data_IF_720696386751
#
_entry.id   IF_720696386751
#
_cell.length_a   1.000
_cell.length_b   1.000
_cell.length_c   1.000
_cell.angle_alpha   90.00
_cell.angle_beta   90.00
_cell.angle_gamma   90.00
#
_symmetry.space_group_name_H-M   'P 1'
#
loop_
_entity.id
_entity.type
_entity.pdbx_description
1 polymer ?
#
# COMPACT_ATOMS: atom_id res chain seq x y z
N UNK A 1 -23.08 5.42 26.06
CA UNK A 1 -22.35 6.18 25.00
C UNK A 1 -21.35 4.96 25.13
N UNK A 2 -20.78 5.58 23.25
CA UNK A 2 -20.14 4.18 23.03
C UNK A 2 -18.65 4.78 23.48
N UNK A 3 -17.46 4.28 23.99
CA UNK A 3 -16.57 4.85 24.90
C UNK A 3 -15.85 5.57 23.50
N UNK A 4 -15.88 4.73 22.37
CA UNK A 4 -15.05 5.36 21.39
C UNK A 4 -15.57 7.08 20.55
N UNK A 5 -16.64 7.24 21.34
CA UNK A 5 -16.84 8.89 21.38
C UNK A 5 -15.77 9.78 22.21
N UNK A 6 -15.79 9.12 23.40
CA UNK A 6 -14.54 9.79 23.85
C UNK A 6 -13.35 9.47 24.06
N UNK A 7 -12.78 8.86 23.61
CA UNK A 7 -12.01 8.26 22.98
C UNK A 7 -11.38 9.28 21.65
N UNK A 8 -12.10 9.43 21.27
CA UNK A 8 -12.01 10.40 19.88
C UNK A 8 -11.54 12.14 20.30
N UNK A 9 -12.84 12.07 21.31
CA UNK A 9 -12.74 13.59 22.13
C UNK A 9 -11.14 13.95 22.51
N UNK A 10 -10.75 13.29 23.28
CA UNK A 10 -9.50 13.50 24.00
C UNK A 10 -8.84 13.37 22.90
N UNK A 11 -8.71 12.68 22.06
CA UNK A 11 -7.57 12.54 21.11
C UNK A 11 -7.42 13.32 19.99
N UNK A 12 -8.73 14.54 19.75
CA UNK A 12 -9.21 15.83 19.38
C UNK A 12 -8.44 17.17 19.63
N UNK A 13 -8.59 16.70 21.62
CA UNK A 13 -8.02 17.79 22.07
C UNK A 13 -6.52 17.86 22.14
N UNK A 14 -5.89 16.37 22.17
CA UNK A 14 -4.49 16.49 22.03
C UNK A 14 -4.40 17.25 20.65
N UNK A 15 -4.66 16.35 19.37
CA UNK A 15 -4.13 17.11 18.07
C UNK A 15 -4.11 18.41 18.28
N UNK A 16 -4.94 19.81 18.98
CA UNK A 16 -5.46 21.09 19.12
C UNK A 16 -4.34 21.49 19.67
N UNK A 17 -3.92 20.93 21.10
CA UNK A 17 -2.94 21.11 21.82
C UNK A 17 -1.26 21.24 20.95
N UNK A 18 -1.05 19.28 20.29
CA UNK A 18 0.11 19.36 19.77
C UNK A 18 0.29 20.60 18.62
N UNK A 19 -0.80 20.82 17.60
CA UNK A 19 -0.62 21.79 16.89
C UNK A 19 -0.44 22.94 17.44
N UNK A 20 -0.69 23.68 18.14
CA UNK A 20 -0.64 25.30 18.96
C UNK A 20 0.76 25.14 19.44
N UNK A 21 0.97 23.80 20.03
CA UNK A 21 2.82 23.77 20.62
C UNK A 21 3.64 23.90 19.57
N UNK A 22 3.73 22.72 18.21
CA UNK A 22 4.32 22.60 17.35
C UNK A 22 3.66 23.96 16.51
N UNK A 23 3.35 24.79 16.83
CA UNK A 23 3.17 26.20 15.15
C UNK A 23 4.11 27.10 15.48
N UNK A 24 5.32 26.66 15.64
CA UNK A 24 6.93 27.14 15.46
C UNK A 24 6.72 27.29 14.02
N UNK A 25 7.41 28.43 13.38
CA UNK A 25 7.65 28.37 11.55
C UNK A 25 8.74 27.56 11.66
N UNK A 26 8.76 26.64 10.93
CA UNK A 26 9.55 25.73 10.28
C UNK A 26 10.05 26.34 8.62
N UNK A 27 11.05 26.91 8.62
CA UNK A 27 11.10 27.30 6.72
C UNK A 27 11.98 25.96 6.21
N UNK A 28 11.28 25.85 4.99
CA UNK A 28 11.12 24.09 4.35
C UNK A 28 12.07 25.19 2.64
N UNK A 29 13.14 24.00 2.55
CA UNK A 29 13.24 24.95 1.29
C UNK A 29 13.48 23.38 0.09
N UNK A 30 12.31 22.99 -0.60
CA UNK A 30 11.93 22.00 -1.08
C UNK A 30 12.24 22.69 -3.08
N UNK A 31 13.46 21.57 -3.46
CA UNK A 31 14.18 21.87 -4.88
C UNK A 31 14.04 23.34 -5.45
N UNK A 32 13.03 23.95 -5.83
CA UNK A 32 12.81 25.63 -5.64
C UNK A 32 11.67 26.29 -5.06
N UNK A 33 11.14 26.02 -4.16
CA UNK A 33 9.77 26.12 -3.16
C UNK A 33 10.72 26.58 -2.04
N UNK A 34 10.08 27.76 -1.45
CA UNK A 34 10.44 28.00 -0.10
C UNK A 34 9.22 28.74 0.30
N UNK A 35 8.44 27.94 1.94
CA UNK A 35 7.73 28.35 2.67
C UNK A 35 7.92 28.32 3.81
N UNK A 36 6.66 28.16 4.92
CA UNK A 36 7.29 28.20 6.47
C UNK A 36 5.85 27.32 6.45
N UNK A 37 6.05 26.47 7.48
CA UNK A 37 5.09 25.24 8.07
C UNK A 37 5.61 25.00 9.52
N UNK A 38 4.59 24.45 10.59
CA UNK A 38 5.13 23.95 11.50
C UNK A 38 5.25 22.40 10.88
N UNK A 39 6.58 22.29 12.21
CA UNK A 39 7.47 21.09 11.71
C UNK A 39 6.75 19.25 11.71
N UNK A 40 5.33 20.00 12.40
CA UNK A 40 3.80 19.01 13.15
C UNK A 40 3.29 18.63 11.15
N UNK A 41 3.18 19.65 10.41
CA UNK A 41 2.55 19.88 9.24
C UNK A 41 3.13 18.88 8.10
N UNK A 42 4.78 19.37 8.24
CA UNK A 42 5.59 18.92 7.44
C UNK A 42 6.12 17.31 7.67
N UNK A 43 5.85 16.74 8.81
CA UNK A 43 5.83 15.42 9.15
C UNK A 43 4.80 14.81 9.07
N UNK A 44 3.52 15.34 8.81
CA UNK A 44 2.54 14.30 8.72
C UNK A 44 2.41 14.36 7.15
N UNK A 45 2.69 15.20 6.21
CA UNK A 45 2.82 15.35 5.09
C UNK A 45 3.72 14.39 3.96
N UNK A 46 4.99 14.40 4.57
CA UNK A 46 5.71 13.50 4.64
C UNK A 46 5.86 12.22 4.97
N UNK A 47 5.31 11.66 5.83
CA UNK A 47 4.57 10.65 6.19
C UNK A 47 3.20 9.83 5.53
N UNK A 48 2.51 10.63 4.71
CA UNK A 48 1.70 10.00 4.29
C UNK A 48 2.12 10.48 2.70
N UNK A 49 2.94 10.91 2.42
CA UNK A 49 3.36 11.21 1.10
C UNK A 49 4.51 9.29 0.72
N UNK A 50 5.28 9.30 1.97
CA UNK A 50 5.80 7.78 2.07
C UNK A 50 5.19 6.98 2.05
N UNK A 51 4.09 6.83 3.04
CA UNK A 51 2.90 5.76 3.10
C UNK A 51 2.45 5.07 1.61
N UNK A 52 1.91 6.53 0.90
CA UNK A 52 1.61 6.16 -0.19
C UNK A 52 2.31 5.91 -1.31
N UNK A 53 3.13 6.48 -1.34
CA UNK A 53 4.50 5.56 -2.25
C UNK A 53 4.97 3.97 -1.98
N UNK A 54 4.90 3.81 -0.94
CA UNK A 54 5.28 2.22 0.04
C UNK A 54 4.33 1.45 -0.74
N UNK A 55 2.90 1.92 -0.14
CA UNK A 55 1.28 0.68 -0.73
C UNK A 55 1.34 0.50 -2.27
N UNK A 56 1.74 1.80 -3.21
CA UNK A 56 1.77 1.48 -4.05
C UNK A 56 3.25 0.94 -5.18
N UNK A 57 4.28 0.69 -4.16
CA UNK A 57 5.35 0.04 -4.74
C UNK A 57 5.05 -1.33 -4.39
N UNK A 58 4.74 -1.87 -2.93
CA UNK A 58 4.29 -2.83 -2.67
C UNK A 58 3.38 -3.75 -3.57
N UNK A 59 2.07 -3.02 -4.00
CA UNK A 59 1.17 -3.30 -4.52
C UNK A 59 1.23 -3.89 -6.15
N UNK A 60 2.28 -3.19 -6.39
CA UNK A 60 3.31 -3.31 -7.96
C UNK A 60 4.09 -4.99 -7.62
N UNK A 61 4.93 -4.73 -6.80
CA UNK A 61 5.73 -5.45 -6.66
C UNK A 61 4.90 -7.09 -6.02
N UNK A 62 3.73 -7.02 -5.61
CA UNK A 62 3.11 -8.46 -5.32
C UNK A 62 2.24 -8.84 -6.91
N UNK A 63 1.98 -7.88 -7.61
CA UNK A 63 1.47 -8.28 -9.10
C UNK A 63 2.34 -9.00 -9.82
N UNK A 64 3.92 -8.65 -9.98
CA UNK A 64 4.78 -9.09 -10.91
C UNK A 64 5.13 -10.00 -10.06
N UNK A 65 5.12 -11.15 -8.96
CA UNK A 65 5.36 -11.97 -7.70
C UNK A 65 4.58 -12.72 -8.31
N UNK A 66 2.92 -12.67 -8.81
CA UNK A 66 1.73 -13.71 -9.06
C UNK A 66 1.36 -13.86 -10.23
N UNK A 67 2.11 -13.07 -11.06
CA UNK A 67 2.48 -13.12 -12.34
C UNK A 67 3.16 -14.05 -12.70
N UNK A 68 4.64 -14.20 -11.88
CA UNK A 68 5.61 -15.26 -12.60
C UNK A 68 5.18 -16.48 -12.03
N UNK A 69 4.60 -16.32 -10.77
CA UNK A 69 4.05 -17.91 -10.78
C UNK A 69 3.17 -18.32 -11.56
N UNK A 70 2.47 -17.82 -12.19
CA UNK A 70 1.26 -18.17 -13.30
C UNK A 70 1.80 -18.99 -14.72
N UNK A 71 3.04 -18.16 -15.08
CA UNK A 71 3.77 -18.45 -16.08
C UNK A 71 4.65 -19.71 -16.05
N UNK A 72 5.38 -19.66 -14.95
CA UNK A 72 6.12 -21.19 -14.34
C UNK A 72 4.91 -22.02 -14.63
N UNK A 73 3.53 -22.36 -14.01
CA UNK A 73 2.84 -23.21 -13.80
C UNK A 73 2.28 -23.66 -15.26
N UNK A 74 1.99 -23.07 -16.10
CA UNK A 74 1.51 -23.38 -17.34
C UNK A 74 2.58 -23.85 -18.44
N UNK A 75 3.42 -23.79 -18.32
CA UNK A 75 4.87 -24.75 -18.75
C UNK A 75 4.72 -25.88 -18.97
N UNK A 76 4.37 -26.63 -17.90
CA UNK A 76 4.42 -27.88 -17.62
C UNK A 76 2.82 -28.36 -18.04
N UNK A 77 2.45 -28.30 -19.16
CA UNK A 77 1.43 -29.08 -19.52
C UNK A 77 1.83 -30.27 -20.27
N UNK A 78 1.82 -31.36 -19.55
CA UNK A 78 2.60 -33.06 -20.25
C UNK A 78 2.00 -33.04 -21.48
N UNK A 79 2.05 -33.46 -22.94
CA UNK A 79 1.34 -33.78 -23.72
C UNK A 79 1.36 -35.14 -23.84
N UNK A 80 0.86 -35.39 -22.89
CA UNK A 80 0.55 -37.49 -22.49
C UNK A 80 -0.83 -37.62 -22.29
N UNK A 81 -0.87 -38.41 -23.38
CA UNK A 81 -2.26 -39.43 -23.26
C UNK A 81 -3.70 -38.73 -24.05
N UNK A 82 -3.40 -38.84 -25.72
CA UNK A 82 -4.71 -39.04 -26.37
C UNK A 82 -4.38 -39.98 -27.58
N UNK A 83 -3.91 -41.39 -27.26
CA UNK A 83 -3.44 -41.77 -28.00
C UNK A 83 -3.59 -43.99 -27.84
N UNK A 84 -4.40 -44.06 -26.80
CA UNK A 84 -5.04 -45.33 -26.38
C UNK A 84 -6.56 -45.88 -25.87
N UNK A 85 -7.12 -45.26 -27.20
CA UNK A 85 -8.65 -45.85 -26.81
C UNK A 85 -8.95 -46.21 -28.20
N UNK A 86 -8.67 -47.03 -29.19
CA UNK A 86 -9.61 -47.67 -30.28
C UNK A 86 -9.27 -49.27 -29.56
N UNK A 87 -9.89 -49.97 -28.95
CA UNK A 87 -10.21 -51.32 -28.87
C UNK A 87 -11.70 -51.16 -28.07
N UNK A 88 -12.55 -52.50 -28.94
CA UNK A 88 -14.30 -52.59 -28.97
C UNK A 88 -14.45 -51.60 -30.27
N UNK A 89 -15.12 -52.14 -31.30
CA UNK A 89 -16.04 -53.73 -31.40
C UNK A 89 -15.83 -53.61 -32.99
N UNK A 90 -15.85 -55.32 -32.89
CA UNK A 90 -17.09 -56.34 -33.12
C UNK A 90 -17.98 -56.22 -34.44
N UNK A 91 -17.85 -56.26 -35.22
CA UNK A 91 -18.55 -57.11 -36.19
C UNK A 91 -17.19 -57.78 -37.59
#
# INVERSE_FOLDING_TARGET
>A
MKKSFWILMILAVFVVVFSVQNADPVSFSMLMWRGELSLAILLICSFIIGAVVGALYYGIAMRQKKKNKMEDESGDIPFEKEGRSIKDDGI
#
